data_IF_484038996080
#
_entry.id   IF_484038996080
#
_cell.length_a   1.000
_cell.length_b   1.000
_cell.length_c   1.000
_cell.angle_alpha   90.00
_cell.angle_beta   90.00
_cell.angle_gamma   90.00
#
_symmetry.space_group_name_H-M   'P 1'
#
loop_
_entity.id
_entity.type
_entity.pdbx_description
1 polymer ?
#
# COMPACT_ATOMS: atom_id res chain seq x y z
N UNK A 1 -28.13 13.65 -8.52
CA UNK A 1 -27.48 12.31 -7.73
C UNK A 1 -26.15 12.02 -9.05
N UNK A 2 -25.06 12.16 -8.41
CA UNK A 2 -24.13 11.80 -9.31
C UNK A 2 -23.60 10.29 -8.89
N UNK A 3 -23.63 9.61 -9.87
CA UNK A 3 -23.27 8.12 -9.65
C UNK A 3 -21.79 8.28 -9.47
N UNK A 4 -21.91 7.56 -7.82
CA UNK A 4 -20.00 7.45 -7.94
C UNK A 4 -19.90 6.14 -8.27
N UNK A 5 -18.89 5.91 -9.57
CA UNK A 5 -18.07 5.00 -10.24
C UNK A 5 -17.51 3.99 -9.57
N UNK A 6 -18.26 3.00 -9.50
CA UNK A 6 -17.66 1.90 -8.61
C UNK A 6 -16.20 1.75 -8.89
N UNK A 7 -15.37 2.69 -8.61
CA UNK A 7 -13.46 2.42 -8.80
C UNK A 7 -13.02 1.36 -7.88
N UNK A 8 -12.41 0.01 -8.65
CA UNK A 8 -11.79 -1.09 -8.59
C UNK A 8 -10.64 -0.34 -7.81
N UNK A 9 -10.34 -0.89 -6.60
CA UNK A 9 -8.93 -0.48 -5.53
C UNK A 9 -7.99 -1.90 -6.80
N UNK A 10 -6.50 -1.04 -7.36
CA UNK A 10 -6.23 -2.18 -8.18
C UNK A 10 -4.67 -2.58 -7.49
N UNK A 11 -5.08 -3.34 -6.43
CA UNK A 11 -3.48 -3.94 -5.71
C UNK A 11 -2.46 -4.41 -6.88
N UNK A 12 -1.53 -4.25 -6.36
CA UNK A 12 0.28 -3.85 -7.41
C UNK A 12 1.17 -4.61 -5.86
N UNK A 13 1.54 -5.94 -6.70
CA UNK A 13 3.00 -6.29 -5.94
C UNK A 13 3.76 -6.21 -6.63
N UNK A 14 5.37 -5.54 -5.86
CA UNK A 14 6.69 -5.72 -6.34
C UNK A 14 6.92 -6.65 -7.66
N UNK A 15 7.71 -5.96 -8.40
CA UNK A 15 7.82 -6.92 -9.32
C UNK A 15 9.05 -8.30 -8.78
N UNK A 16 10.18 -7.74 -7.44
CA UNK A 16 10.94 -8.42 -7.02
C UNK A 16 10.46 -9.80 -6.41
N UNK A 17 8.70 -9.82 -6.37
CA UNK A 17 8.20 -10.85 -5.87
C UNK A 17 8.46 -12.05 -6.78
N UNK A 18 9.50 -12.56 -6.68
CA UNK A 18 9.67 -14.50 -7.09
C UNK A 18 8.42 -15.17 -6.93
N UNK A 19 8.66 -15.96 -7.42
CA UNK A 19 7.59 -17.43 -7.07
C UNK A 19 8.05 -18.40 -5.81
N UNK A 20 7.01 -18.07 -5.00
CA UNK A 20 6.61 -19.06 -3.94
C UNK A 20 7.75 -19.64 -3.03
N UNK A 21 7.41 -19.73 -1.51
CA UNK A 21 6.55 -18.85 -1.08
C UNK A 21 6.94 -17.54 -0.41
N UNK A 22 6.41 -16.87 -1.24
CA UNK A 22 6.83 -14.95 -0.50
C UNK A 22 5.84 -14.49 0.25
N UNK A 23 6.27 -13.84 1.53
CA UNK A 23 5.36 -12.97 1.80
C UNK A 23 5.80 -11.90 1.21
N UNK A 24 4.55 -11.30 0.33
CA UNK A 24 4.93 -9.77 -0.20
C UNK A 24 3.38 -8.69 0.47
N UNK A 25 4.61 -7.93 -0.15
CA UNK A 25 3.19 -6.64 -0.02
C UNK A 25 2.69 -6.14 -1.16
N UNK A 26 1.86 -5.76 -1.15
CA UNK A 26 0.92 -5.39 -2.12
C UNK A 26 0.26 -3.89 -1.74
N UNK A 27 0.27 -3.15 -2.83
CA UNK A 27 -0.38 -1.31 -2.30
C UNK A 27 -1.42 -1.18 -3.13
N UNK A 28 -2.01 -0.48 -3.27
CA UNK A 28 -2.82 0.46 -3.93
C UNK A 28 -3.24 1.80 -3.63
N UNK A 29 -3.71 2.90 -4.83
CA UNK A 29 -4.37 3.88 -4.61
C UNK A 29 -5.69 3.88 -4.01
N UNK A 30 -5.92 3.85 -2.75
CA UNK A 30 -7.35 3.89 -2.53
C UNK A 30 -8.51 5.38 -2.72
N UNK A 31 -9.68 5.13 -3.44
CA UNK A 31 -10.27 6.55 -3.81
C UNK A 31 -11.07 6.39 -2.34
N UNK A 32 -10.55 7.15 -1.52
CA UNK A 32 -11.03 8.11 -0.34
C UNK A 32 -10.90 9.51 -0.43
N UNK A 33 -12.32 9.90 -1.09
CA UNK A 33 -12.62 10.96 -1.10
C UNK A 33 -11.84 12.06 -1.65
N UNK A 34 -11.73 13.42 -1.66
CA UNK A 34 -10.37 14.34 -2.54
C UNK A 34 -9.04 14.08 -2.65
N UNK A 35 -8.63 13.93 -1.28
CA UNK A 35 -7.25 13.76 -1.26
C UNK A 35 -6.29 12.09 -1.45
N UNK A 36 -6.87 11.37 -1.67
CA UNK A 36 -6.44 9.69 -2.57
C UNK A 36 -5.77 9.09 -0.94
N UNK A 37 -5.52 8.20 -1.01
CA UNK A 37 -4.67 7.52 0.09
C UNK A 37 -3.98 6.02 -0.70
N UNK A 38 -2.64 5.88 -0.10
CA UNK A 38 -2.44 4.45 -0.35
C UNK A 38 -2.87 3.21 0.47
N UNK A 39 -3.46 2.33 0.23
CA UNK A 39 -3.53 0.92 1.01
C UNK A 39 -2.47 0.32 1.00
N UNK A 40 -1.72 -0.13 1.88
CA UNK A 40 -0.53 -1.48 2.03
C UNK A 40 -1.52 -2.91 2.94
N UNK A 41 -0.74 -4.01 2.41
CA UNK A 41 -1.44 -5.00 2.76
C UNK A 41 -0.51 -6.43 2.54
N UNK A 42 -0.42 -7.27 3.19
CA UNK A 42 -0.09 -8.65 3.19
C UNK A 42 -0.96 -9.46 2.24
N UNK A 43 -0.16 -9.95 1.23
CA UNK A 43 -0.56 -10.80 -0.27
C UNK A 43 -1.10 -11.97 -0.12
N UNK A 44 -0.80 -12.39 1.24
CA UNK A 44 -1.10 -13.90 1.77
C UNK A 44 -2.13 -13.93 2.30
N UNK A 45 -2.79 -12.74 3.30
CA UNK A 45 -3.93 -12.28 3.44
C UNK A 45 -4.42 -11.12 2.85
N UNK A 46 -5.50 -11.44 2.20
CA UNK A 46 -5.62 -10.56 1.20
C UNK A 46 -7.07 -9.81 2.12
N UNK A 47 -7.51 -10.09 3.14
CA UNK A 47 -9.05 -9.91 3.93
C UNK A 47 -8.15 -9.44 5.53
N UNK A 48 -6.90 -9.40 5.90
CA UNK A 48 -6.89 -9.06 7.15
C UNK A 48 -6.86 -7.60 7.00
N UNK A 49 -5.95 -6.80 8.35
CA UNK A 49 -5.80 -5.50 8.16
C UNK A 49 -5.18 -5.29 7.35
N UNK A 50 -5.01 -3.61 6.54
CA UNK A 50 -4.37 -2.37 5.74
C UNK A 50 -4.41 -1.39 6.57
N UNK A 51 -3.10 -1.27 6.41
CA UNK A 51 -2.37 0.12 6.71
C UNK A 51 -2.78 1.10 5.53
N UNK A 52 -3.41 2.19 5.91
CA UNK A 52 -3.61 3.24 4.69
C UNK A 52 -3.07 4.14 5.29
N UNK A 53 -2.23 4.89 4.54
CA UNK A 53 -1.36 6.19 4.57
C UNK A 53 -2.33 7.45 3.53
N UNK A 54 -1.35 8.63 4.22
CA UNK A 54 -2.03 9.96 3.43
C UNK A 54 -0.76 9.45 1.97
N UNK A 55 -1.02 10.69 1.28
CA UNK A 55 0.28 10.40 0.26
C UNK A 55 1.61 10.98 0.98
N UNK A 56 1.10 12.11 1.45
CA UNK A 56 2.38 12.86 1.82
C UNK A 56 2.84 11.68 3.45
N UNK A 57 2.51 10.98 4.05
CA UNK A 57 2.87 10.05 4.64
C UNK A 57 3.84 8.92 3.42
N UNK A 58 3.19 8.46 2.84
CA UNK A 58 3.33 7.85 2.07
C UNK A 58 5.06 7.94 1.06
N UNK A 59 5.04 9.31 1.26
CA UNK A 59 6.36 9.85 0.74
C UNK A 59 7.22 9.74 1.40
N UNK A 60 6.95 10.24 2.54
CA UNK A 60 7.89 10.35 3.72
C UNK A 60 8.57 8.97 4.46
N UNK A 61 7.45 8.12 4.01
CA UNK A 61 7.99 6.45 4.31
C UNK A 61 8.91 6.07 3.44
N UNK A 62 8.75 6.15 2.06
CA UNK A 62 9.49 5.78 1.35
C UNK A 62 10.92 6.39 1.02
N UNK A 63 10.90 7.89 1.49
CA UNK A 63 12.27 8.29 2.00
C UNK A 63 13.06 7.57 2.92
N UNK A 64 12.49 7.39 3.57
CA UNK A 64 12.95 6.84 4.74
C UNK A 64 13.69 5.54 4.56
N UNK A 65 12.67 4.39 4.13
CA UNK A 65 13.08 2.97 3.44
C UNK A 65 14.14 3.17 2.76
N UNK A 66 14.24 4.48 2.23
CA UNK A 66 15.68 4.22 0.92
C UNK A 66 16.87 4.54 1.68
N UNK A 67 16.52 5.34 2.88
CA UNK A 67 17.55 6.13 3.22
C UNK A 67 18.36 5.36 4.46
N UNK A 68 17.55 4.14 4.41
CA UNK A 68 17.51 3.25 5.56
C UNK A 68 17.19 3.55 7.09
N UNK A 69 16.38 4.80 7.21
CA UNK A 69 16.24 5.40 8.45
C UNK A 69 15.07 4.84 9.60
N UNK A 70 14.50 3.58 8.95
CA UNK A 70 13.64 2.90 8.96
C UNK A 70 14.19 1.29 10.00
N UNK A 71 15.30 1.30 10.99
CA UNK A 71 16.35 0.79 11.28
C UNK A 71 15.24 -0.06 12.40
N UNK A 72 15.21 -1.42 12.60
CA UNK A 72 13.99 -2.00 13.57
C UNK A 72 14.77 -1.90 15.01
N UNK A 73 14.60 -0.95 15.76
CA UNK A 73 14.31 -0.77 17.51
C UNK A 73 14.12 -2.18 17.96
N UNK A 74 15.54 -2.66 18.64
CA UNK A 74 15.43 -4.40 18.69
C UNK A 74 14.86 -3.74 20.42
#
# INVERSE_FOLDING_TARGET
MRLRRRQVVRWRKSSHSGAEPQTCVECALLPNGLEGAVGIRDSTDPSGPHLTLTPETWSALLVQLKTGGLERQT
#
